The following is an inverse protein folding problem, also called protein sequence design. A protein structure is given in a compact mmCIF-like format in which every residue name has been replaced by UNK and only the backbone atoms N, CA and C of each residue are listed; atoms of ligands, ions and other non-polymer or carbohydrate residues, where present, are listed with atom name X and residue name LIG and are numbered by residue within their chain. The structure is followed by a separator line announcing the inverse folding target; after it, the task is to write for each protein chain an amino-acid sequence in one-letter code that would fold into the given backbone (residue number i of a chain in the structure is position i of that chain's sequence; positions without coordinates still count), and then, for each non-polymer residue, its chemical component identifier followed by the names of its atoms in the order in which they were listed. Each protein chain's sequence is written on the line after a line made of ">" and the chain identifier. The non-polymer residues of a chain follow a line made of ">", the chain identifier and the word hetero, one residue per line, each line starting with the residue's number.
data_IF_507991472555
#
_entry.id   IF_507991472555
#
_cell.length_a   1.000
_cell.length_b   1.000
_cell.length_c   1.000
_cell.angle_alpha   90.00
_cell.angle_beta   90.00
_cell.angle_gamma   90.00
#
_symmetry.space_group_name_H-M   'P 1'
#
loop_
_entity.id
_entity.type
_entity.pdbx_description
1 polymer ?
#
# COMPACT_ATOMS: atom_id res chain seq x y z
N UNK A 1 -15.63 3.33 36.61
CA UNK A 1 -15.54 2.31 35.93
C UNK A 1 -15.04 2.88 34.37
N UNK A 2 -13.51 2.49 34.23
CA UNK A 2 -12.40 2.96 33.53
C UNK A 2 -13.39 1.75 31.96
N UNK A 3 -13.85 2.02 31.12
CA UNK A 3 -13.95 1.48 30.01
C UNK A 3 -12.54 1.62 29.05
N UNK A 4 -11.68 0.97 29.58
CA UNK A 4 -10.98 0.61 28.43
C UNK A 4 -11.47 0.30 27.54
N UNK A 5 -12.22 0.77 26.24
CA UNK A 5 -11.97 0.56 24.94
C UNK A 5 -10.73 1.13 24.12
N UNK A 6 -9.73 -0.27 24.28
CA UNK A 6 -8.67 -0.65 23.82
C UNK A 6 -9.46 -1.29 22.20
N UNK A 7 -10.18 -0.50 21.59
CA UNK A 7 -10.54 -1.45 20.03
C UNK A 7 -9.56 -2.65 19.88
N UNK A 8 -9.89 -3.76 19.85
CA UNK A 8 -9.01 -4.66 19.32
C UNK A 8 -8.86 -4.81 18.11
N UNK A 9 -7.46 -4.08 17.68
CA UNK A 9 -6.87 -4.10 16.47
C UNK A 9 -7.16 -5.99 15.13
N UNK A 10 -8.56 -5.21 14.64
CA UNK A 10 -8.99 -6.55 13.54
C UNK A 10 -8.31 -6.24 11.95
N UNK A 11 -7.40 -7.07 11.86
CA UNK A 11 -7.30 -7.02 9.68
C UNK A 11 -8.43 -7.11 9.45
N UNK A 12 -8.00 -6.43 8.03
CA UNK A 12 -9.50 -6.25 7.03
C UNK A 12 -9.18 -6.94 5.93
N UNK A 13 -9.98 -7.25 5.46
CA UNK A 13 -10.11 -8.02 3.67
C UNK A 13 -9.11 -7.33 2.91
N UNK A 14 -7.90 -7.71 2.18
CA UNK A 14 -7.49 -6.77 1.42
C UNK A 14 -8.24 -6.40 0.21
N UNK A 15 -9.52 -6.74 -0.37
CA UNK A 15 -10.22 -6.37 -1.59
C UNK A 15 -10.47 -5.12 -0.74
N UNK A 16 -11.26 -4.82 0.87
CA UNK A 16 -11.09 -3.52 1.11
C UNK A 16 -10.40 -2.36 0.95
N UNK A 17 -9.22 -2.59 0.95
CA UNK A 17 -8.10 -1.66 0.94
C UNK A 17 -8.23 -1.25 -0.57
N UNK A 18 -8.27 -2.50 -1.45
CA UNK A 18 -8.00 -2.09 -2.58
C UNK A 18 -8.91 -1.37 -3.49
N UNK A 19 -10.33 -1.64 -3.09
CA UNK A 19 -11.58 -0.68 -3.49
C UNK A 19 -11.17 0.83 -3.07
N UNK A 20 -10.81 0.94 -1.84
CA UNK A 20 -10.29 2.26 -1.19
C UNK A 20 -10.04 3.05 -2.31
N UNK A 21 -8.35 2.50 -2.53
CA UNK A 21 -7.62 3.08 -3.54
C UNK A 21 -8.43 3.07 -4.58
N UNK A 22 -9.41 2.42 -5.20
CA UNK A 22 -9.57 2.42 -6.37
C UNK A 22 -10.46 3.32 -6.74
N UNK A 23 -11.62 3.44 -5.54
CA UNK A 23 -12.77 4.51 -5.46
C UNK A 23 -12.12 5.84 -5.23
N UNK A 24 -10.88 6.36 -4.70
CA UNK A 24 -10.14 7.62 -4.32
C UNK A 24 -9.78 8.11 -5.59
N UNK A 25 -9.06 6.93 -6.63
CA UNK A 25 -8.47 7.40 -8.09
C UNK A 25 -9.77 7.53 -8.71
N UNK A 26 -10.87 7.21 -8.77
CA UNK A 26 -12.01 7.47 -9.50
C UNK A 26 -12.51 8.70 -9.50
N UNK A 27 -12.30 9.36 -7.84
CA UNK A 27 -12.99 10.42 -7.76
C UNK A 27 -11.90 12.01 -8.56
N UNK A 28 -11.54 11.41 -9.34
CA UNK A 28 -10.88 12.67 -10.03
C UNK A 28 -10.62 11.66 -11.99
N UNK A 29 -11.88 12.33 -12.10
CA UNK A 29 -11.86 11.98 -13.79
C UNK A 29 -11.09 12.63 -14.81
N UNK A 30 -10.79 13.76 -14.51
CA UNK A 30 -10.34 13.97 -16.04
C UNK A 30 -9.36 15.13 -16.40
N UNK A 31 -8.73 15.45 -15.04
CA UNK A 31 -8.20 16.75 -14.59
C UNK A 31 -6.62 16.82 -14.40
N UNK A 32 -6.76 15.46 -13.58
CA UNK A 32 -5.12 14.75 -13.51
C UNK A 32 -4.73 13.81 -13.11
N UNK A 33 -4.59 13.06 -14.26
CA UNK A 33 -3.95 12.03 -14.97
C UNK A 33 -2.43 11.04 -13.60
N UNK A 34 -1.86 12.43 -12.86
CA UNK A 34 -1.51 12.05 -11.84
C UNK A 34 -1.79 11.10 -10.82
N UNK A 35 -3.45 11.36 -10.90
CA UNK A 35 -3.95 10.83 -9.69
C UNK A 35 -4.74 9.34 -9.90
N UNK A 36 -4.67 8.96 -11.34
CA UNK A 36 -5.09 8.09 -11.87
C UNK A 36 -4.60 6.36 -10.45
N UNK A 37 -5.26 5.66 -10.52
CA UNK A 37 -4.86 4.09 -9.92
C UNK A 37 -5.18 3.49 -10.82
N UNK A 38 -3.15 3.22 -11.22
CA UNK A 38 -3.25 1.90 -12.68
C UNK A 38 -2.89 0.74 -11.52
N UNK A 39 -2.30 -0.67 -12.33
CA UNK A 39 -2.65 -2.15 -11.22
C UNK A 39 -1.00 -1.68 -10.64
N UNK A 40 0.08 -1.30 -11.31
CA UNK A 40 1.11 -0.79 -10.76
C UNK A 40 0.95 0.12 -9.57
N UNK A 41 0.44 0.92 -10.21
CA UNK A 41 0.12 1.75 -8.61
C UNK A 41 -0.32 1.67 -7.27
N UNK A 42 -1.82 0.92 -7.73
CA UNK A 42 -2.60 0.37 -6.80
C UNK A 42 -1.78 -0.54 -6.14
N UNK A 43 -0.43 -1.12 -6.42
CA UNK A 43 0.24 -2.69 -6.01
C UNK A 43 1.19 -1.67 -4.84
N UNK A 44 1.64 -0.58 -5.59
CA UNK A 44 2.48 0.41 -4.54
C UNK A 44 1.66 1.33 -3.13
N UNK A 45 0.24 1.52 -3.97
CA UNK A 45 -0.43 1.75 -2.57
C UNK A 45 -0.58 0.89 -1.81
N UNK A 46 -1.20 -0.57 -1.39
CA UNK A 46 -1.24 -1.51 -1.27
C UNK A 46 -0.71 -1.51 -0.22
N UNK A 47 1.02 -1.74 -0.54
CA UNK A 47 2.74 -1.68 -0.24
C UNK A 47 2.69 -0.85 0.82
N UNK A 48 2.70 0.35 0.74
CA UNK A 48 2.46 1.50 1.81
C UNK A 48 1.36 1.56 2.64
N UNK A 49 0.25 0.87 2.35
CA UNK A 49 -0.41 0.87 3.67
C UNK A 49 -0.03 0.08 4.54
N UNK A 50 0.21 -1.35 3.97
CA UNK A 50 0.71 -2.25 4.88
C UNK A 50 1.58 -1.76 5.79
N UNK A 51 2.63 -1.32 5.29
CA UNK A 51 4.28 -0.76 5.88
C UNK A 51 3.50 0.16 6.85
N UNK A 52 2.50 1.10 6.89
CA UNK A 52 2.36 2.37 7.74
C UNK A 52 1.56 2.15 8.19
N UNK A 53 0.85 1.18 8.36
CA UNK A 53 -0.35 0.75 9.35
C UNK A 53 0.61 -0.29 10.59
N UNK A 54 1.56 -0.99 9.74
CA UNK A 54 2.95 -1.80 10.88
C UNK A 54 3.45 -0.42 11.61
N UNK A 55 3.89 0.98 11.01
CA UNK A 55 4.24 1.67 11.48
C UNK A 55 3.92 2.27 12.68
N UNK A 56 2.21 2.62 12.78
CA UNK A 56 1.69 3.60 13.26
C UNK A 56 1.15 2.69 14.61
N UNK A 57 0.38 1.63 14.22
CA UNK A 57 -0.46 0.48 14.93
C UNK A 57 0.58 -0.83 15.62
N UNK A 58 1.86 -1.03 15.49
CA UNK A 58 2.34 -2.21 15.28
C UNK A 58 1.64 -4.09 14.68
N UNK A 59 0.34 -3.45 13.88
CA UNK A 59 -0.48 -4.82 13.45
C UNK A 59 -0.45 -4.69 12.30
N UNK A 60 -0.87 -5.83 11.16
CA UNK A 60 -1.04 -5.74 10.14
C UNK A 60 -2.32 -5.14 9.42
N UNK A 61 -2.29 -4.76 8.44
CA UNK A 61 -3.93 -3.83 7.57
C UNK A 61 -4.26 -5.74 6.84
N UNK A 62 -3.95 -6.21 6.48
CA UNK A 62 -4.05 -7.34 5.40
C UNK A 62 -3.14 -8.78 6.13
N UNK A 63 -3.59 -10.06 5.51
CA UNK A 63 -2.59 -11.09 5.65
C UNK A 63 -1.77 -11.15 4.47
N UNK A 64 -2.61 -10.78 3.22
CA UNK A 64 -1.70 -11.31 2.28
C UNK A 64 -0.08 -10.95 2.16
N UNK A 65 0.73 -11.82 1.36
CA UNK A 65 2.37 -11.28 1.44
C UNK A 65 2.54 -10.56 0.25
N UNK A 66 3.56 -9.86 -0.02
CA UNK A 66 4.15 -9.54 -1.08
C UNK A 66 5.14 -10.26 -1.53
N UNK A 67 5.56 -10.33 -2.72
CA UNK A 67 6.70 -10.84 -3.36
C UNK A 67 7.11 -9.86 -4.07
N UNK A 68 9.00 -10.24 -4.19
CA UNK A 68 9.58 -8.87 -4.50
C UNK A 68 9.78 -8.69 -5.88
N UNK A 69 8.79 -8.58 -7.14
CA UNK A 69 8.61 -8.73 -8.28
C UNK A 69 10.07 -7.99 -9.08
N UNK A 70 10.16 -7.59 -10.32
CA UNK A 70 11.13 -6.65 -10.79
C UNK A 70 10.74 -5.30 -10.87
N UNK A 71 8.99 -5.17 -10.76
CA UNK A 71 8.42 -4.33 -10.86
C UNK A 71 8.25 -3.19 -9.41
N UNK A 72 8.90 -4.34 -8.07
CA UNK A 72 8.49 -3.92 -7.06
C UNK A 72 8.27 -4.95 -5.91
N UNK A 73 7.25 -4.74 -5.05
CA UNK A 73 6.68 -5.21 -4.00
C UNK A 73 4.86 -5.65 -4.54
N UNK A 74 4.56 -6.87 -4.96
CA UNK A 74 3.68 -7.23 -6.06
C UNK A 74 2.70 -8.11 -4.85
N UNK A 75 1.27 -8.18 -4.75
CA UNK A 75 0.51 -9.10 -4.39
C UNK A 75 -0.27 -9.80 -5.80
N UNK A 76 0.43 -10.99 -5.91
CA UNK A 76 0.09 -11.56 -7.42
C UNK A 76 -1.52 -11.89 -7.57
N UNK A 77 -2.05 -11.98 -6.53
CA UNK A 77 -4.03 -12.34 -7.12
C UNK A 77 -4.42 -10.89 -7.36
N UNK A 78 -4.02 -9.50 -7.04
CA UNK A 78 -4.68 -8.48 -7.13
C UNK A 78 -3.83 -8.04 -8.39
N UNK A 79 -2.73 -8.37 -8.88
CA UNK A 79 -1.86 -7.96 -10.05
C UNK A 79 -2.87 -8.63 -11.18
N UNK A 80 -3.37 -10.10 -11.03
CA UNK A 80 -4.04 -11.40 -12.23
C UNK A 80 -5.03 -10.64 -12.32
N UNK A 81 -5.66 -10.03 -10.94
CA UNK A 81 -7.07 -9.26 -11.51
C UNK A 81 -7.35 -8.14 -11.90
N UNK A 82 -6.03 -7.00 -12.54
CA UNK A 82 -6.24 -5.81 -12.25
C UNK A 82 -5.36 -5.58 -13.88
N UNK A 83 -4.49 -6.65 -13.95
CA UNK A 83 -3.13 -6.96 -14.91
C UNK A 83 -4.33 -6.23 -17.08
N UNK A 84 -5.37 -6.62 -16.93
CA UNK A 84 -6.26 -6.33 -18.11
C UNK A 84 -6.07 -4.64 -18.43
N UNK A 85 -5.94 -3.86 -17.74
CA UNK A 85 -6.11 -2.69 -17.30
C UNK A 85 -4.81 -1.86 -17.78
N UNK A 86 -3.65 -2.87 -17.88
CA UNK A 86 -2.09 -2.50 -18.51
C UNK A 86 -1.65 -1.32 -17.31
N UNK A 87 -1.17 -0.18 -18.05
CA UNK A 87 -0.96 1.18 -17.82
C UNK A 87 -2.08 2.24 -17.08
N UNK A 88 -3.26 1.16 -18.03
CA UNK A 88 -4.35 2.58 -17.81
C UNK A 88 -5.00 2.78 -16.56
N UNK A 89 -6.09 3.80 -16.07
CA UNK A 89 -6.37 3.46 -14.94
C UNK A 89 -7.48 2.26 -14.77
N UNK A 90 -7.66 1.49 -13.60
CA UNK A 90 -8.45 0.99 -13.34
C UNK A 90 -10.06 1.54 -13.23
N UNK A 91 -11.11 1.27 -14.37
CA UNK A 91 -12.01 1.92 -14.55
C UNK A 91 -13.19 0.42 -14.13
N UNK A 92 -12.85 -0.01 -12.62
CA UNK A 92 -13.91 -0.85 -12.23
C UNK A 92 -15.50 -0.20 -11.42
N UNK A 93 -16.50 -0.25 -12.16
CA UNK A 93 -17.63 0.03 -11.45
C UNK A 93 -17.51 -0.88 -10.34
N UNK A 94 -17.07 0.03 -9.04
CA UNK A 94 -17.52 -1.05 -7.23
C UNK A 94 -18.97 -1.27 -7.13
N UNK A 95 -19.67 -0.02 -7.17
CA UNK A 95 -21.33 0.21 -7.18
C UNK A 95 -21.13 0.39 -4.98
N UNK A 96 -20.42 0.88 -4.71
CA UNK A 96 -19.84 1.18 -3.47
C UNK A 96 -19.24 2.33 -2.95
N UNK A 97 -19.21 3.02 -1.78
CA UNK A 97 -18.63 4.45 -1.60
C UNK A 97 -17.68 4.35 -0.58
N UNK A 98 -16.91 4.86 -0.04
CA UNK A 98 -16.02 4.85 0.53
C UNK A 98 -16.77 4.14 1.93
N UNK A 99 -17.37 5.44 2.15
CA UNK A 99 -18.13 4.87 3.72
C UNK A 99 -19.16 3.48 4.02
N UNK A 100 -19.02 2.58 2.85
CA UNK A 100 -19.76 1.49 3.10
C UNK A 100 -18.45 0.37 3.16
N UNK A 101 -17.59 0.91 2.88
CA UNK A 101 -16.05 -0.32 2.89
C UNK A 101 -16.44 -0.68 4.34
N UNK A 102 -15.87 -1.91 4.36
CA UNK A 102 -15.86 -2.97 6.00
C UNK A 102 -14.85 -2.63 6.68
N UNK A 103 -13.92 -0.76 6.85
CA UNK A 103 -13.06 -0.59 7.54
C UNK A 103 -13.25 0.28 8.54
N UNK A 104 -12.41 -0.21 9.68
CA UNK A 104 -12.59 0.45 11.20
C UNK A 104 -11.94 2.39 10.93
N UNK A 105 -12.44 3.07 11.96
CA UNK A 105 -12.18 4.73 11.50
C UNK A 105 -10.43 4.52 11.61
N UNK A 106 -9.81 3.77 12.09
CA UNK A 106 -8.64 4.06 12.73
C UNK A 106 -7.95 3.32 11.02
N UNK A 107 -8.36 2.76 10.34
CA UNK A 107 -7.86 1.94 9.12
C UNK A 107 -8.22 2.94 7.94
N UNK A 108 -9.48 3.83 8.27
CA UNK A 108 -9.44 4.56 7.43
C UNK A 108 -8.64 5.91 7.55
N UNK A 109 -8.33 6.27 8.63
CA UNK A 109 -7.60 7.34 8.58
C UNK A 109 -6.19 7.04 7.67
N UNK A 110 -5.45 5.86 8.51
CA UNK A 110 -4.17 5.24 7.63
C UNK A 110 -4.07 5.14 6.36
N UNK A 111 -5.24 5.11 5.83
CA UNK A 111 -5.65 4.93 4.36
C UNK A 111 -5.87 5.95 3.78
N UNK A 112 -6.18 6.91 4.15
CA UNK A 112 -6.45 8.57 3.69
C UNK A 112 -5.04 9.55 3.62
N UNK A 113 -4.26 8.86 4.82
CA UNK A 113 -3.13 9.00 5.26
C UNK A 113 -2.07 8.73 4.30
N UNK A 114 -1.78 7.57 3.95
CA UNK A 114 -1.14 7.04 2.37
C UNK A 114 -1.61 7.70 1.58
N UNK A 115 -3.08 7.47 1.20
CA UNK A 115 -3.85 8.76 0.01
C UNK A 115 -3.10 9.89 -0.78
N UNK A 116 -2.46 10.75 0.56
CA UNK A 116 -2.34 12.10 0.51
C UNK A 116 -1.07 12.26 0.49
N UNK A 117 0.01 11.04 0.72
CA UNK A 117 1.39 11.38 0.94
C UNK A 117 1.90 10.51 -0.63
N UNK A 118 0.92 9.74 -1.28
CA UNK A 118 1.79 8.83 -2.19
C UNK A 118 0.73 9.30 -3.90
N UNK A 119 -0.25 9.45 -3.58
CA UNK A 119 -1.42 9.17 -4.64
C UNK A 119 -0.73 10.47 -5.73
N UNK A 120 -0.43 11.55 -5.36
CA UNK A 120 0.80 12.74 -6.16
C UNK A 120 2.03 11.67 -7.02
N UNK A 121 2.13 11.19 -7.05
CA UNK A 121 3.41 10.17 -7.52
C UNK A 121 2.74 9.37 -8.80
N UNK A 122 3.50 9.31 -9.70
CA UNK A 122 3.00 8.25 -11.05
C UNK A 122 3.78 7.14 -10.46
N UNK A 123 3.37 6.05 -11.23
CA UNK A 123 3.12 4.70 -10.66
C UNK A 123 4.91 4.27 -10.78
N UNK A 124 5.44 4.90 -12.03
CA UNK A 124 6.68 4.47 -12.42
C UNK A 124 7.85 4.69 -10.84
N UNK A 125 7.53 6.18 -10.35
CA UNK A 125 8.05 7.21 -9.72
C UNK A 125 8.28 6.05 -8.08
N UNK A 126 6.90 5.63 -7.84
CA UNK A 126 6.48 4.56 -6.69
C UNK A 126 7.73 2.98 -7.17
N UNK A 127 7.04 2.54 -8.09
CA UNK A 127 7.96 1.40 -8.50
C UNK A 127 9.45 1.73 -7.65
N UNK A 128 10.09 2.85 -8.47
CA UNK A 128 11.49 3.19 -7.90
C UNK A 128 12.02 3.42 -7.28
N UNK A 129 11.21 3.99 -5.75
CA UNK A 129 11.11 4.29 -4.71
C UNK A 129 11.36 2.98 -3.92
N UNK A 130 10.38 1.75 -4.39
CA UNK A 130 10.68 0.76 -3.70
C UNK A 130 11.68 -0.38 -4.10
N UNK A 131 12.24 0.18 -5.04
CA UNK A 131 13.68 -0.13 -5.29
C UNK A 131 14.84 0.11 -4.76
N UNK A 132 14.60 1.28 -4.20
CA UNK A 132 15.70 1.78 -3.11
C UNK A 132 15.26 1.53 -1.57
N UNK A 133 14.40 0.82 -1.29
CA UNK A 133 14.04 0.45 -0.17
C UNK A 133 14.55 -0.93 0.52
N UNK A 134 14.40 -1.20 1.72
CA UNK A 134 14.96 -2.21 2.63
C UNK A 134 14.68 -3.31 2.32
N UNK A 135 13.50 -3.45 1.77
CA UNK A 135 12.38 -4.79 1.92
C UNK A 135 12.33 -5.73 1.06
N UNK A 136 12.36 -5.13 0.09
CA UNK A 136 12.92 -5.41 -1.48
C UNK A 136 14.20 -5.89 -1.54
N UNK A 137 15.07 -4.71 -1.07
CA UNK A 137 16.29 -5.02 -1.57
C UNK A 137 16.43 -6.35 -1.01
N UNK A 138 16.49 -6.56 0.74
CA UNK A 138 16.62 -7.96 1.66
C UNK A 138 16.18 -8.98 0.92
N UNK A 139 14.80 -8.65 0.28
CA UNK A 139 14.48 -10.27 -0.33
C UNK A 139 14.83 -10.48 -1.45
N UNK A 140 15.65 -10.01 -2.47
CA UNK A 140 15.88 -10.32 -3.66
C UNK A 140 17.40 -10.63 -3.72
N UNK A 141 18.16 -9.98 -2.01
CA UNK A 141 19.41 -10.18 -2.16
C UNK A 141 20.66 -9.93 -3.31
N UNK A 142 21.22 -11.04 -3.60
CA UNK A 142 22.60 -10.63 -5.09
C UNK A 142 21.67 -10.96 -6.34
N UNK A 143 20.09 -11.17 -6.16
CA UNK A 143 20.04 -11.01 -7.71
C UNK A 143 19.75 -10.23 -8.39
N UNK A 144 20.23 -9.95 -9.40
CA UNK A 144 20.32 -9.01 -10.64
C UNK A 144 18.59 -7.94 -10.67
N UNK A 145 18.34 -6.75 -10.81
CA UNK A 145 17.38 -5.94 -10.83
C UNK A 145 16.44 -6.12 -11.96
N UNK A 146 17.09 -6.55 -12.90
CA UNK A 146 16.73 -6.83 -14.21
C UNK A 146 16.18 -8.76 -14.08
N UNK A 147 16.30 -9.38 -13.15
CA UNK A 147 15.68 -10.34 -13.41
C UNK A 147 14.11 -10.41 -12.36
N UNK A 148 13.69 -11.57 -12.72
CA UNK A 148 12.02 -12.35 -12.70
C UNK A 148 12.60 -12.79 -11.06
N UNK A 149 11.53 -12.81 -9.95
CA UNK A 149 11.63 -13.44 -8.83
C UNK A 149 10.21 -13.06 -8.16
N UNK A 150 9.77 -14.28 -7.54
CA UNK A 150 8.22 -14.61 -7.01
C UNK A 150 8.81 -14.59 -5.20
N UNK A 151 10.38 -14.41 -4.76
CA UNK A 151 10.71 -14.36 -3.71
C UNK A 151 9.81 -13.60 -2.30
N UNK A 152 8.94 -14.25 -1.51
CA UNK A 152 8.19 -13.18 -0.55
C UNK A 152 8.76 -12.52 0.24
N UNK A 153 8.88 -11.08 0.53
CA UNK A 153 9.51 -10.11 1.21
C UNK A 153 8.66 -10.33 2.69
N UNK A 154 9.58 -10.46 3.47
CA UNK A 154 9.62 -10.87 4.67
C UNK A 154 8.32 -9.72 5.27
N UNK A 155 7.50 -9.98 6.24
CA UNK A 155 6.36 -9.49 7.39
C UNK A 155 7.62 -8.49 8.21
N UNK A 156 8.66 -8.77 8.75
CA UNK A 156 9.40 -8.32 9.88
C UNK A 156 10.44 -7.30 9.28
N UNK A 157 10.76 -7.47 7.62
CA UNK A 157 11.56 -6.27 7.03
C UNK A 157 10.41 -5.20 6.63
N UNK A 158 9.26 -5.49 5.97
CA UNK A 158 8.64 -4.00 6.18
C UNK A 158 7.83 -3.72 7.34
N UNK A 159 7.74 -4.44 8.48
CA UNK A 159 7.74 -3.45 9.56
C UNK A 159 8.46 -2.86 10.41
N UNK A 160 10.08 -3.62 10.66
CA UNK A 160 11.20 -2.63 10.78
C UNK A 160 11.70 -1.66 10.03
N UNK A 161 11.17 -1.55 8.80
CA UNK A 161 11.53 -0.55 8.35
C UNK A 161 10.89 0.49 8.15
N UNK A 162 9.17 0.55 8.00
CA UNK A 162 8.62 1.40 8.28
C UNK A 162 8.39 1.85 9.52
N UNK A 163 8.39 1.44 10.57
CA UNK A 163 9.13 1.61 11.93
C UNK A 163 10.02 3.03 12.21
N UNK A 164 11.22 2.53 11.55
CA UNK A 164 12.19 3.41 11.44
C UNK A 164 12.18 4.88 11.02
N UNK A 165 11.56 4.83 9.49
CA UNK A 165 10.65 5.55 8.60
C UNK A 165 10.17 6.68 9.55
N UNK A 166 9.02 5.86 10.53
CA UNK A 166 8.33 6.96 11.62
C UNK A 166 8.63 7.24 12.67
N UNK A 167 10.01 6.86 12.95
CA UNK A 167 10.89 7.33 13.76
C UNK A 167 11.21 8.88 13.22
N UNK A 168 12.18 8.41 12.15
CA UNK A 168 13.30 9.65 11.76
C UNK A 168 11.58 10.72 11.68
N UNK A 169 11.01 10.58 10.62
CA UNK A 169 9.46 11.90 10.15
C UNK A 169 9.15 12.77 11.83
N UNK A 170 9.03 11.77 13.09
CA UNK A 170 8.39 12.35 14.39
C UNK A 170 10.00 13.00 15.00
N UNK A 171 11.53 12.86 14.76
CA UNK A 171 12.31 13.31 14.83
C UNK A 171 12.58 14.90 14.19
N UNK A 172 12.40 14.57 12.78
CA UNK A 172 12.11 16.19 11.82
C UNK A 172 11.12 17.03 12.16
N UNK A 173 10.26 16.70 12.66
CA UNK A 173 8.56 17.46 13.25
C UNK A 173 9.25 18.39 14.22
N UNK A 174 10.31 17.68 15.30
CA UNK A 174 10.48 18.12 16.76
C UNK A 174 11.57 19.49 16.62
N UNK A 175 12.29 19.46 15.55
CA UNK A 175 13.22 20.57 14.85
C UNK A 175 12.59 21.86 14.18
#
# INVERSE_FOLDING_TARGET
>A
MNLNLETEWEETAIEEVEKFFIIKGQEFKDEDDDLRVSPLKLQKLMYYAQGWTYAFTGHKLFRDDFQAWIRGPIVPHLYDKYKKYGSRRIDEGLGVKVEELSLSFEQLQILHWVWDKYSKFEAKFLEDLTHMEFPWIQARGDLPNDRNCNWIIKKEDIESFFKSMSKTIQILRKV
#
